data_IF_247364204704
#
_entry.id   IF_247364204704
#
_cell.length_a   1.000
_cell.length_b   1.000
_cell.length_c   1.000
_cell.angle_alpha   90.00
_cell.angle_beta   90.00
_cell.angle_gamma   90.00
#
_symmetry.space_group_name_H-M   'P 1'
#
loop_
_entity.id
_entity.type
_entity.pdbx_description
1 polymer ?
#
# COMPACT_ATOMS: atom_id res chain seq x y z
N UNK A 1 55.58 36.42 -0.81
CA UNK A 1 54.47 36.00 -1.21
C UNK A 1 54.00 35.20 -1.79
N UNK A 2 53.34 33.92 -1.45
CA UNK A 2 52.26 33.82 -0.60
C UNK A 2 51.45 33.55 -1.95
N UNK A 3 50.67 32.43 -2.38
CA UNK A 3 49.84 31.64 -2.20
C UNK A 3 49.55 30.68 -2.69
N UNK A 4 49.60 29.34 -1.92
CA UNK A 4 49.00 28.20 -2.35
C UNK A 4 47.37 28.14 -2.89
N UNK A 5 47.32 27.64 -3.59
CA UNK A 5 45.86 27.31 -3.78
C UNK A 5 45.56 25.69 -3.58
N UNK A 6 45.24 25.84 -2.26
CA UNK A 6 44.33 24.56 -1.64
C UNK A 6 43.52 24.23 -2.55
N UNK A 7 42.95 23.49 -3.53
CA UNK A 7 41.79 22.76 -3.99
C UNK A 7 41.56 21.94 -2.94
N UNK A 8 40.70 22.49 -1.89
CA UNK A 8 39.98 21.45 -1.43
C UNK A 8 38.79 20.84 -2.10
N UNK A 9 39.10 20.06 -2.60
CA UNK A 9 37.97 18.98 -3.02
C UNK A 9 37.26 18.59 -1.51
N UNK A 10 36.10 18.85 -1.97
CA UNK A 10 34.91 19.00 -1.47
C UNK A 10 33.93 18.10 -2.12
N UNK A 11 34.51 16.91 -1.86
CA UNK A 11 33.55 15.49 -2.46
C UNK A 11 32.29 15.52 -1.33
N UNK A 12 31.31 16.28 -1.53
CA UNK A 12 30.59 15.61 -0.30
C UNK A 12 29.83 13.89 -0.52
N UNK A 13 30.52 13.52 0.50
CA UNK A 13 30.52 12.08 0.80
C UNK A 13 29.05 12.47 0.77
N UNK A 14 28.15 12.14 -0.57
CA UNK A 14 26.74 11.50 -0.52
C UNK A 14 26.85 9.93 -0.11
N UNK A 15 27.23 10.16 1.09
CA UNK A 15 26.81 8.88 1.94
C UNK A 15 25.27 8.47 1.95
N UNK A 16 24.72 7.92 0.60
CA UNK A 16 24.04 7.68 0.44
C UNK A 16 23.51 6.24 1.31
N UNK A 17 22.91 6.42 2.37
CA UNK A 17 22.66 5.31 2.89
C UNK A 17 21.19 4.28 1.95
N UNK A 18 22.31 3.18 1.75
CA UNK A 18 21.36 2.92 -0.09
C UNK A 18 20.73 1.31 0.49
N UNK A 19 19.24 1.54 0.49
CA UNK A 19 18.99 0.13 0.82
C UNK A 19 19.53 -1.15 0.50
N UNK A 20 19.53 -1.77 1.30
CA UNK A 20 20.16 -3.42 0.38
C UNK A 20 18.86 -4.13 1.12
N UNK A 21 19.00 -4.99 -0.43
CA UNK A 21 17.55 -5.75 0.34
C UNK A 21 18.04 -7.24 0.82
N UNK A 22 17.45 -7.45 2.36
CA UNK A 22 18.22 -8.79 2.94
C UNK A 22 18.58 -9.90 2.16
N UNK A 23 19.43 -10.56 2.96
CA UNK A 23 19.97 -11.94 2.09
C UNK A 23 18.84 -13.03 2.00
N UNK A 24 18.37 -13.58 0.90
CA UNK A 24 17.35 -14.55 1.21
C UNK A 24 15.89 -14.07 0.44
N UNK A 25 16.03 -13.04 0.16
CA UNK A 25 14.74 -11.52 -0.25
C UNK A 25 15.35 -11.30 -2.22
N UNK A 26 14.63 -11.33 -2.78
CA UNK A 26 14.36 -10.41 -3.76
C UNK A 26 14.06 -9.34 -4.22
N UNK A 27 14.02 -8.25 -4.93
CA UNK A 27 13.04 -7.07 -5.28
C UNK A 27 12.01 -8.16 -6.29
N UNK A 28 10.93 -7.28 -5.90
CA UNK A 28 9.61 -7.91 -6.87
C UNK A 28 9.26 -6.97 -8.22
N UNK A 29 10.04 -7.58 -9.21
CA UNK A 29 10.00 -6.21 -10.59
C UNK A 29 9.04 -6.66 -11.31
N UNK A 30 8.34 -7.81 -11.34
CA UNK A 30 7.21 -7.73 -12.01
C UNK A 30 5.50 -7.89 -11.41
N UNK A 31 4.40 -7.33 -11.62
CA UNK A 31 3.68 -7.53 -11.04
C UNK A 31 2.79 -8.61 -11.34
N UNK A 32 2.53 -10.69 -11.06
CA UNK A 32 1.80 -11.36 -12.37
C UNK A 32 0.50 -10.92 -12.10
N UNK A 33 -0.46 -10.22 -11.45
CA UNK A 33 -1.81 -10.19 -11.98
C UNK A 33 -1.94 -9.01 -13.23
N UNK A 34 -1.20 -8.06 -13.80
CA UNK A 34 -1.09 -7.25 -14.97
C UNK A 34 -0.03 -7.72 -15.81
N UNK A 35 0.73 -7.80 -15.45
CA UNK A 35 2.26 -7.72 -16.19
C UNK A 35 3.49 -6.83 -16.21
N UNK A 36 2.65 -5.61 -15.35
CA UNK A 36 3.31 -4.37 -15.15
C UNK A 36 4.37 -4.35 -14.44
N UNK A 37 5.27 -3.53 -14.88
CA UNK A 37 6.71 -3.38 -14.03
C UNK A 37 6.73 -3.13 -12.33
N UNK A 38 6.77 -3.73 -11.74
CA UNK A 38 6.62 -3.44 -10.18
C UNK A 38 8.17 -2.47 -9.65
N UNK A 39 7.83 -0.62 -9.63
CA UNK A 39 9.41 -0.35 -9.92
C UNK A 39 9.42 0.22 -8.28
N UNK A 40 10.56 -0.16 -7.90
CA UNK A 40 10.90 0.52 -6.80
C UNK A 40 11.07 2.44 -6.75
N UNK A 41 10.14 2.63 -5.36
CA UNK A 41 9.87 4.15 -5.37
C UNK A 41 11.09 4.99 -4.72
N UNK A 42 11.65 5.92 -4.81
CA UNK A 42 12.46 6.62 -4.35
C UNK A 42 12.16 8.34 -4.07
N UNK A 43 11.97 8.30 -2.85
CA UNK A 43 10.95 9.48 -2.20
C UNK A 43 11.31 10.18 -1.02
N UNK A 44 11.05 11.62 -1.15
CA UNK A 44 11.11 12.45 0.34
C UNK A 44 10.02 11.70 1.30
N UNK A 45 9.18 10.59 1.30
CA UNK A 45 8.30 9.86 1.87
C UNK A 45 7.64 10.63 3.64
N UNK A 46 9.06 10.96 4.31
CA UNK A 46 8.80 11.42 5.74
C UNK A 46 9.56 12.60 6.05
N UNK A 47 9.39 13.84 4.53
CA UNK A 47 9.12 15.30 4.66
C UNK A 47 10.51 15.78 5.21
N UNK A 48 11.96 15.11 5.46
CA UNK A 48 12.74 15.44 5.85
C UNK A 48 14.02 16.15 4.83
N UNK A 49 13.70 16.04 3.80
CA UNK A 49 14.68 15.86 2.33
C UNK A 49 15.49 15.28 2.08
N UNK A 50 15.73 14.15 2.79
CA UNK A 50 16.16 12.90 1.77
C UNK A 50 15.10 12.05 1.02
N UNK A 51 16.11 11.15 0.12
CA UNK A 51 15.20 10.35 -0.42
C UNK A 51 15.46 8.78 0.53
N UNK A 52 13.86 8.39 0.92
CA UNK A 52 13.58 7.31 0.94
C UNK A 52 13.66 6.12 -0.22
N UNK A 53 13.12 5.00 0.56
CA UNK A 53 12.86 4.23 -0.13
C UNK A 53 12.23 3.10 -0.57
N UNK A 54 11.02 2.85 -1.01
CA UNK A 54 9.67 2.02 -0.79
C UNK A 54 9.89 0.92 -2.27
N UNK A 55 10.12 -0.30 -1.53
CA UNK A 55 9.68 -1.22 -2.71
C UNK A 55 8.88 -2.50 -2.54
N UNK A 56 8.40 -3.23 -2.94
CA UNK A 56 8.07 -5.35 -2.61
C UNK A 56 9.25 -5.38 -2.63
N UNK A 57 9.96 -6.88 -1.69
CA UNK A 57 10.94 -7.84 -1.87
C UNK A 57 9.70 -9.20 -1.66
N UNK A 58 10.30 -10.51 -2.44
CA UNK A 58 10.07 -11.69 -2.10
C UNK A 58 10.86 -13.02 -1.38
N UNK A 59 10.56 -14.12 -0.88
CA UNK A 59 11.66 -14.77 -0.54
C UNK A 59 12.12 -15.64 -1.51
N UNK A 60 13.51 -15.39 -2.05
CA UNK A 60 13.86 -15.66 -3.40
C UNK A 60 14.29 -17.32 -3.45
N UNK A 61 13.72 -18.57 -2.44
CA UNK A 61 14.19 -19.74 -2.37
C UNK A 61 12.82 -20.03 -2.71
N UNK A 62 11.93 -19.35 -2.80
CA UNK A 62 10.21 -20.02 -3.37
C UNK A 62 9.87 -19.46 -4.31
N UNK A 63 9.11 -20.38 -5.05
CA UNK A 63 8.20 -20.42 -6.44
C UNK A 63 7.16 -18.67 -6.13
N UNK A 64 7.06 -18.35 -7.18
CA UNK A 64 6.84 -16.59 -6.93
C UNK A 64 5.07 -16.67 -6.31
N UNK A 65 4.66 -17.38 -6.63
CA UNK A 65 3.37 -17.91 -5.90
C UNK A 65 2.64 -18.63 -4.33
N UNK A 66 3.86 -18.96 -4.08
CA UNK A 66 4.27 -19.72 -2.68
C UNK A 66 5.15 -18.27 -1.66
N UNK A 67 6.09 -17.71 -2.90
CA UNK A 67 7.13 -16.87 -1.55
C UNK A 67 6.18 -15.67 -1.17
N UNK A 68 6.49 -15.31 -0.02
CA UNK A 68 5.73 -14.56 1.30
C UNK A 68 6.31 -13.53 0.42
N UNK A 69 5.68 -12.40 0.45
CA UNK A 69 5.92 -10.77 0.02
C UNK A 69 5.88 -10.05 0.89
N UNK A 70 6.50 -8.71 0.92
CA UNK A 70 6.66 -7.59 2.05
C UNK A 70 6.74 -6.31 1.18
N UNK A 71 5.91 -5.49 1.71
CA UNK A 71 6.55 -4.31 1.44
C UNK A 71 7.36 -3.66 2.14
N UNK A 72 8.39 -3.08 1.50
CA UNK A 72 9.58 -2.38 2.44
C UNK A 72 9.72 -0.92 2.38
N UNK A 73 9.39 0.00 3.46
CA UNK A 73 9.77 1.13 3.63
C UNK A 73 10.78 1.82 4.71
N UNK A 74 11.78 1.87 4.00
CA UNK A 74 12.95 2.26 4.44
C UNK A 74 13.45 3.47 4.57
N UNK A 75 13.17 4.28 5.21
CA UNK A 75 13.31 5.76 5.91
C UNK A 75 14.97 6.03 6.11
N UNK A 76 15.37 7.12 5.38
CA UNK A 76 16.85 7.13 5.01
C UNK A 76 17.77 7.49 6.34
N UNK A 77 17.31 9.18 6.27
CA UNK A 77 17.66 9.71 7.87
C UNK A 77 17.35 8.86 8.77
N UNK A 78 16.49 8.16 9.05
CA UNK A 78 16.55 7.47 10.67
C UNK A 78 17.43 6.21 10.34
N UNK A 79 17.64 5.93 9.47
CA UNK A 79 17.89 4.27 8.98
C UNK A 79 17.08 3.43 9.79
N UNK A 80 15.97 3.31 8.72
CA UNK A 80 14.37 2.81 10.05
C UNK A 80 13.43 2.23 8.86
N UNK A 81 13.43 0.71 8.88
CA UNK A 81 12.71 -0.12 8.00
C UNK A 81 11.65 -0.21 8.52
N UNK A 82 10.29 -0.29 7.89
CA UNK A 82 8.82 -0.57 8.30
C UNK A 82 8.21 -1.36 6.68
N UNK A 83 7.91 -2.91 7.49
CA UNK A 83 7.54 -3.73 6.84
C UNK A 83 5.93 -4.00 6.90
N UNK A 84 5.39 -4.11 5.79
CA UNK A 84 3.65 -4.88 6.01
C UNK A 84 4.10 -5.99 5.02
N UNK A 85 3.46 -7.30 5.90
CA UNK A 85 3.49 -8.74 5.20
C UNK A 85 1.91 -9.19 4.58
N UNK A 86 2.36 -9.51 3.30
CA UNK A 86 1.44 -9.43 2.78
C UNK A 86 0.42 -10.50 2.75
N UNK A 87 0.95 -11.79 3.50
CA UNK A 87 -0.02 -12.54 4.12
C UNK A 87 -1.30 -12.09 5.20
N UNK A 88 -1.07 -10.97 5.63
CA UNK A 88 -2.10 -9.98 6.28
C UNK A 88 -3.58 -10.06 5.64
N UNK A 89 -3.34 -10.42 4.27
CA UNK A 89 -4.48 -9.78 3.02
C UNK A 89 -4.99 -10.96 2.70
N UNK A 90 -4.46 -12.45 2.75
CA UNK A 90 -4.68 -13.81 2.34
C UNK A 90 -3.82 -13.30 0.81
N UNK A 91 -3.17 -12.86 0.69
CA UNK A 91 -2.70 -11.52 -0.81
C UNK A 91 -1.25 -12.50 -1.41
N UNK A 92 -1.38 -12.64 -2.78
CA UNK A 92 -0.44 -13.03 -3.45
C UNK A 92 0.16 -12.22 -4.26
N UNK A 93 -0.69 -11.19 -4.76
CA UNK A 93 -0.15 -10.48 -5.99
C UNK A 93 -0.31 -8.56 -5.48
N UNK A 94 0.14 -7.85 -6.16
CA UNK A 94 0.27 -6.22 -5.91
C UNK A 94 0.07 -5.38 -7.09
N UNK A 95 -0.30 -5.16 -6.78
CA UNK A 95 -0.62 -3.74 -8.35
C UNK A 95 0.71 -2.59 -8.50
N UNK A 96 1.49 -1.96 -9.38
CA UNK A 96 2.39 -1.08 -9.33
C UNK A 96 2.19 -0.06 -7.39
N UNK A 97 3.22 -0.14 -7.40
CA UNK A 97 2.58 0.82 -6.34
C UNK A 97 2.93 2.38 -6.72
N UNK A 98 1.83 2.84 -5.93
CA UNK A 98 1.77 4.41 -6.82
C UNK A 98 2.39 5.88 -5.64
N UNK A 99 2.94 6.48 -6.06
CA UNK A 99 3.32 7.84 -4.64
C UNK A 99 3.09 8.89 -4.85
N UNK A 100 1.78 9.50 -4.58
CA UNK A 100 1.42 11.35 -5.11
C UNK A 100 0.96 11.62 -4.09
N UNK A 101 0.89 13.11 -4.17
CA UNK A 101 0.50 14.08 -2.93
C UNK A 101 0.83 13.52 -1.36
N UNK A 102 2.28 12.82 -1.48
CA UNK A 102 2.28 12.53 -0.19
C UNK A 102 1.43 11.30 0.54
N UNK A 103 1.04 10.29 -0.71
CA UNK A 103 0.71 9.22 -0.06
C UNK A 103 0.84 8.31 -1.19
N UNK A 104 1.49 7.08 -0.34
CA UNK A 104 1.67 5.86 -0.91
C UNK A 104 0.35 5.00 -0.86
N UNK A 105 0.18 4.58 -2.14
CA UNK A 105 -1.16 3.47 -2.58
C UNK A 105 -0.78 2.21 -3.35
N UNK A 106 -1.14 1.39 -3.14
CA UNK A 106 -1.19 -0.13 -3.42
C UNK A 106 -2.33 -0.60 -2.59
N UNK A 107 -2.51 -1.68 -4.04
CA UNK A 107 -3.80 -2.78 -3.95
C UNK A 107 -3.23 -4.00 -3.65
N UNK A 108 -3.82 -4.97 -2.52
CA UNK A 108 -3.27 -6.58 -2.98
C UNK A 108 -4.40 -7.34 -3.07
N UNK A 109 -3.81 -8.17 -3.83
CA UNK A 109 -5.35 -9.48 -4.22
C UNK A 109 -4.80 -10.68 -3.94
N UNK A 110 -5.96 -11.36 -3.83
CA UNK A 110 -6.25 -13.16 -3.76
C UNK A 110 -5.78 -13.51 -4.41
N UNK A 111 -4.97 -14.18 -4.83
CA UNK A 111 -4.78 -15.69 -6.25
C UNK A 111 -6.29 -15.84 -6.29
N UNK A 112 -6.17 -15.74 -8.02
CA UNK A 112 -7.38 -16.65 -8.68
C UNK A 112 -8.76 -15.96 -8.67
N UNK A 113 -8.72 -15.00 -7.41
CA UNK A 113 -10.26 -13.75 -7.90
C UNK A 113 -10.09 -12.99 -8.25
N UNK A 114 -9.17 -12.24 -9.08
CA UNK A 114 -9.23 -10.82 -9.63
C UNK A 114 -9.77 -9.85 -9.14
N UNK A 115 -10.52 -9.91 -8.32
CA UNK A 115 -11.58 -8.76 -7.21
C UNK A 115 -11.34 -8.54 -6.47
N UNK A 116 -11.00 -10.15 -5.61
CA UNK A 116 -10.77 -9.63 -4.23
C UNK A 116 -9.62 -8.77 -3.43
N UNK A 117 -9.69 -8.05 -3.27
CA UNK A 117 -8.40 -6.77 -3.31
C UNK A 117 -8.53 -5.77 -1.68
N UNK A 118 -7.46 -5.55 -1.39
CA UNK A 118 -7.17 -4.41 -0.22
C UNK A 118 -6.33 -3.89 -1.38
N UNK A 119 -7.19 -2.63 -1.10
CA UNK A 119 -6.46 -1.17 -1.11
C UNK A 119 -6.25 -0.40 -0.06
N UNK A 120 -4.33 0.22 0.23
CA UNK A 120 -3.99 1.12 1.03
C UNK A 120 -3.30 2.11 0.98
N UNK A 121 -4.10 3.33 1.53
CA UNK A 121 -3.79 4.55 1.43
C UNK A 121 -2.77 4.66 2.29
N UNK A 122 -1.20 5.03 2.02
CA UNK A 122 -0.33 5.58 3.76
C UNK A 122 0.11 6.74 3.55
N UNK A 123 0.33 7.26 4.81
CA UNK A 123 0.96 8.65 5.01
C UNK A 123 2.07 9.11 6.08
N UNK A 124 3.02 8.99 6.07
CA UNK A 124 3.83 9.65 6.81
C UNK A 124 3.24 10.43 8.09
N UNK A 125 2.80 10.28 9.44
CA UNK A 125 2.91 11.46 10.40
C UNK A 125 3.64 11.95 11.12
N UNK A 126 3.76 13.39 10.78
CA UNK A 126 4.86 14.10 11.17
C UNK A 126 5.15 14.19 12.72
N UNK A 127 3.89 13.68 12.95
CA UNK A 127 3.38 14.22 14.77
C UNK A 127 4.42 12.94 15.56
N UNK A 128 3.81 11.91 14.90
CA UNK A 128 4.28 10.47 15.63
C UNK A 128 5.45 10.35 15.66
N UNK A 129 5.59 10.37 14.14
CA UNK A 129 7.01 10.28 13.05
C UNK A 129 6.65 8.15 13.00
N UNK A 130 5.86 8.05 12.59
CA UNK A 130 5.01 6.79 12.34
C UNK A 130 4.02 6.56 11.19
N UNK A 131 4.35 5.73 10.40
CA UNK A 131 3.29 5.22 9.29
C UNK A 131 1.96 5.37 9.29
N UNK A 132 1.35 6.07 8.93
CA UNK A 132 -0.51 6.08 9.07
C UNK A 132 -1.03 5.53 7.66
N UNK A 133 -2.41 4.67 8.24
CA UNK A 133 -3.02 4.13 7.21
C UNK A 133 -4.57 5.55 7.26
N UNK A 134 -4.55 6.22 6.48
CA UNK A 134 -5.11 7.39 6.63
C UNK A 134 -6.39 6.77 5.05
N UNK A 135 -6.58 5.85 4.15
CA UNK A 135 -7.54 5.37 3.23
C UNK A 135 -7.11 3.65 3.52
N UNK A 136 -8.44 3.11 2.86
CA UNK A 136 -8.62 1.98 2.83
C UNK A 136 -9.79 1.67 1.94
N UNK A 137 -9.39 0.88 0.66
CA UNK A 137 -10.74 0.43 -0.17
C UNK A 137 -10.62 -1.13 -0.06
N UNK A 138 -11.69 -1.73 -0.38
CA UNK A 138 -11.95 -3.39 -0.24
C UNK A 138 -12.97 -3.84 -1.37
N UNK A 139 -12.57 -4.50 -2.20
CA UNK A 139 -13.48 -4.70 -3.36
C UNK A 139 -13.49 -6.18 -3.54
N UNK A 140 -14.62 -7.13 -4.02
CA UNK A 140 -15.13 -8.83 -4.16
C UNK A 140 -15.91 -8.40 -5.14
N UNK A 141 -15.97 -9.64 -5.88
CA UNK A 141 -17.02 -10.16 -6.79
C UNK A 141 -18.14 -10.98 -6.53
N UNK A 142 -19.37 -10.64 -6.04
CA UNK A 142 -20.36 -11.57 -5.58
C UNK A 142 -20.75 -12.22 -7.03
N UNK A 143 -22.10 -13.55 -6.26
CA UNK A 143 -22.69 -13.99 -8.02
C UNK A 143 -23.21 -13.23 -8.74
N UNK A 144 -23.87 -12.12 -8.68
CA UNK A 144 -24.90 -11.20 -9.32
C UNK A 144 -23.67 -10.16 -10.20
N UNK A 145 -22.80 -9.58 -9.46
CA UNK A 145 -21.89 -8.19 -9.51
C UNK A 145 -20.44 -8.58 -9.36
N UNK A 146 -20.69 -7.18 -8.59
CA UNK A 146 -19.11 -6.43 -8.02
C UNK A 146 -19.51 -6.03 -6.80
N UNK A 147 -18.35 -5.53 -5.70
CA UNK A 147 -19.05 -4.86 -4.27
C UNK A 147 -17.28 -4.11 -4.46
N UNK A 148 -17.39 -2.64 -4.32
CA UNK A 148 -16.36 -1.94 -3.76
C UNK A 148 -16.83 -1.27 -2.82
N UNK A 149 -15.91 -0.88 -1.68
CA UNK A 149 -16.02 -0.39 -0.78
C UNK A 149 -14.53 0.73 -0.30
N UNK A 150 -14.90 1.73 -0.21
CA UNK A 150 -13.44 3.58 -0.40
C UNK A 150 -13.86 3.86 1.12
N UNK A 151 -12.94 3.89 2.10
CA UNK A 151 -13.02 4.63 2.94
C UNK A 151 -11.94 5.39 3.51
N UNK A 152 -12.26 6.47 3.92
CA UNK A 152 -11.78 7.77 4.40
C UNK A 152 -11.25 7.88 5.65
N UNK A 153 -10.08 7.71 6.31
CA UNK A 153 -9.88 7.12 7.91
C UNK A 153 -9.75 8.37 8.27
N UNK A 154 -9.48 9.04 7.53
CA UNK A 154 -9.25 10.65 8.01
C UNK A 154 -10.38 11.48 8.72
N UNK A 155 -11.61 10.91 7.74
CA UNK A 155 -12.72 11.95 8.38
C UNK A 155 -13.81 11.21 9.08
N UNK A 156 -13.62 9.66 8.51
CA UNK A 156 -15.07 8.54 8.86
C UNK A 156 -15.78 8.11 7.66
N UNK A 157 -15.94 8.90 6.34
CA UNK A 157 -16.40 8.89 5.21
C UNK A 157 -15.92 7.74 4.53
N UNK A 158 -17.50 6.72 4.03
CA UNK A 158 -17.25 5.67 3.24
C UNK A 158 -18.18 5.54 2.29
N UNK A 159 -17.95 4.78 1.31
CA UNK A 159 -18.90 4.72 0.66
C UNK A 159 -18.58 3.14 0.07
N UNK A 160 -20.32 2.49 -0.28
CA UNK A 160 -20.44 1.55 -0.94
C UNK A 160 -20.92 0.97 -2.41
N UNK A 161 -19.99 0.60 -2.95
CA UNK A 161 -20.72 0.92 -4.81
C UNK A 161 -20.92 -0.46 -5.14
N UNK A 162 -22.02 -0.85 -5.39
CA UNK A 162 -22.79 -2.54 -5.95
C UNK A 162 -22.77 -2.30 -7.16
N UNK A 163 -22.09 -3.13 -8.29
CA UNK A 163 -22.34 -2.92 -9.64
C UNK A 163 -23.35 -4.74 -9.78
N UNK A 164 -24.45 -4.83 -10.06
CA UNK A 164 -24.85 -5.78 -10.60
C UNK A 164 -25.76 -5.96 -11.83
N UNK A 165 -26.17 -7.20 -12.00
CA UNK A 165 -27.34 -7.58 -13.61
C UNK A 165 -28.65 -7.49 -12.71
N UNK A 166 -29.05 -6.57 -13.58
CA UNK A 166 -30.68 -6.74 -13.29
C UNK A 166 -31.73 -7.76 -14.06
N UNK A 167 -31.81 -8.77 -14.19
CA UNK A 167 -32.14 -9.79 -14.47
C UNK A 167 -33.63 -9.25 -15.33
N UNK A 168 -34.38 -8.43 -14.93
CA UNK A 168 -35.54 -8.04 -15.20
C UNK A 168 -35.56 -6.87 -16.47
N UNK A 169 -34.59 -5.62 -16.01
CA UNK A 169 -34.02 -5.01 -17.66
C UNK A 169 -32.65 -5.72 -18.54
N UNK A 170 -32.15 -6.39 -17.95
CA UNK A 170 -31.03 -7.40 -18.78
C UNK A 170 -29.62 -6.23 -18.81
N UNK A 171 -29.68 -5.68 -18.15
CA UNK A 171 -28.37 -4.47 -17.87
C UNK A 171 -27.46 -4.48 -16.49
N UNK A 172 -26.39 -3.96 -16.09
CA UNK A 172 -25.68 -3.71 -15.32
C UNK A 172 -26.63 -2.43 -14.86
N UNK A 173 -26.76 -2.61 -13.43
CA UNK A 173 -26.58 -1.38 -12.50
C UNK A 173 -26.15 -1.05 -11.38
N UNK A 174 -25.67 0.18 -11.04
CA UNK A 174 -25.02 0.61 -10.27
C UNK A 174 -25.93 1.62 -9.16
N UNK A 175 -25.47 0.78 -7.94
CA UNK A 175 -25.79 1.86 -6.55
C UNK A 175 -25.12 1.97 -5.95
N UNK A 176 -24.75 2.86 -5.25
CA UNK A 176 -24.01 3.30 -4.34
C UNK A 176 -24.78 4.07 -2.86
N UNK A 177 -23.68 3.98 -2.27
CA UNK A 177 -24.45 4.17 -0.73
C UNK A 177 -23.05 5.01 0.15
N UNK A 178 -23.18 6.02 0.45
CA UNK A 178 -22.49 7.28 1.46
C UNK A 178 -23.09 7.00 2.88
N UNK A 179 -21.67 6.81 3.69
CA UNK A 179 -21.92 6.90 5.05
C UNK A 179 -20.61 7.30 5.82
N UNK A 180 -20.87 7.49 7.29
CA UNK A 180 -19.70 7.90 8.02
C UNK A 180 -19.65 7.41 9.33
N UNK A 181 -18.12 6.62 9.81
CA UNK A 181 -17.97 5.77 10.75
C UNK A 181 -16.61 6.32 10.90
N UNK A 182 -16.44 7.18 11.94
CA UNK A 182 -14.78 7.97 12.50
C UNK A 182 -14.78 6.72 13.33
N UNK A 183 -13.30 6.20 12.88
CA UNK A 183 -12.41 5.45 13.95
C UNK A 183 -11.95 6.26 15.23
N UNK A 184 -12.14 5.55 16.42
CA UNK A 184 -11.77 6.63 17.37
C UNK A 184 -10.21 6.76 17.80
N UNK A 185 -9.35 5.87 17.36
CA UNK A 185 -7.95 6.22 17.56
C UNK A 185 -7.51 5.93 15.12
N UNK A 186 -6.14 6.82 15.50
CA UNK A 186 -5.61 6.38 14.43
C UNK A 186 -4.97 5.25 14.24
N UNK A 187 -4.56 4.92 13.27
CA UNK A 187 -4.32 3.34 12.87
C UNK A 187 -2.57 3.82 12.17
N UNK A 188 -1.98 2.90 12.95
CA UNK A 188 -0.18 3.03 12.44
C UNK A 188 -0.14 1.45 11.87
N UNK A 189 1.32 1.68 11.19
CA UNK A 189 1.74 0.52 10.75
C UNK A 189 1.89 -0.92 11.25
N UNK A 190 2.43 -0.82 12.40
CA UNK A 190 2.67 -1.32 13.71
C UNK A 190 1.42 -2.17 14.18
N UNK A 191 0.27 -1.29 14.08
CA UNK A 191 -0.70 -1.99 14.63
C UNK A 191 -1.62 -2.63 13.04
N UNK A 192 -1.20 -3.39 12.47
CA UNK A 192 -2.01 -4.19 11.02
C UNK A 192 -1.72 -5.59 11.32
N UNK A 193 -3.00 -6.21 11.80
CA UNK A 193 -3.60 -7.30 11.85
C UNK A 193 -4.63 -7.60 11.08
N UNK A 194 -4.83 -9.11 10.60
CA UNK A 194 -6.14 -9.83 9.72
C UNK A 194 -6.97 -8.98 10.39
N UNK A 195 -7.02 -9.06 11.84
CA UNK A 195 -8.33 -9.04 12.30
C UNK A 195 -9.09 -7.14 12.15
N UNK A 196 -8.21 -6.84 12.19
CA UNK A 196 -7.59 -4.97 11.94
C UNK A 196 -8.88 -4.51 10.73
N UNK A 197 -8.15 -5.49 9.82
CA UNK A 197 -8.43 -5.33 7.91
C UNK A 197 -9.72 -6.13 7.95
N UNK A 198 -9.81 -7.34 8.83
CA UNK A 198 -11.58 -7.79 8.62
C UNK A 198 -12.25 -7.00 8.79
N UNK A 199 -12.11 -6.04 10.42
CA UNK A 199 -12.77 -4.62 10.93
C UNK A 199 -13.15 -3.84 9.80
N UNK A 200 -11.95 -3.50 8.75
CA UNK A 200 -12.16 -2.14 7.98
C UNK A 200 -12.95 -2.54 7.18
N UNK A 201 -12.58 -4.28 6.62
CA UNK A 201 -13.86 -4.70 5.38
C UNK A 201 -14.93 -4.90 5.65
N UNK A 202 -15.43 -4.76 7.18
CA UNK A 202 -16.58 -4.93 7.74
C UNK A 202 -17.80 -3.72 7.50
N UNK A 203 -17.25 -2.44 7.21
CA UNK A 203 -17.50 -1.34 7.03
C UNK A 203 -18.72 -1.00 5.95
N UNK A 204 -19.40 -0.69 5.90
CA UNK A 204 -20.62 -0.73 5.44
C UNK A 204 -21.73 -1.96 4.30
N UNK A 205 -21.46 -3.26 5.42
CA UNK A 205 -21.84 -4.34 4.98
C UNK A 205 -22.81 -4.16 5.19
N UNK A 206 -23.92 -3.73 6.04
CA UNK A 206 -25.56 -3.67 5.44
C UNK A 206 -25.88 -3.00 3.86
N UNK A 207 -25.18 -2.98 3.23
CA UNK A 207 -25.57 -1.99 2.18
C UNK A 207 -24.59 -2.80 0.68
N UNK A 208 -24.61 -4.00 1.20
CA UNK A 208 -23.78 -4.84 0.28
C UNK A 208 -24.98 -5.72 -0.25
N UNK A 209 -24.56 -6.07 -1.54
CA UNK A 209 -25.26 -7.00 -2.06
C UNK A 209 -25.12 -8.49 -2.40
N UNK A 210 -26.11 -8.93 -1.59
CA UNK A 210 -25.37 -10.36 -2.01
C UNK A 210 -25.45 -11.63 -3.45
#
# INVERSE_FOLDING_TARGET
MRNCFLFILMLPFFCFSQFRIPKGFSEFTESPSNGKEMKRIVADFDKDKKDDVITVINQSEYELHSAKKYLIIYLSSKNKTFSIDFDLFNGVFVIPLQYKNDVLEFLVYQEGTGVYGHGLKLRFNQKVKDIQLIGYDYSYRTPGGHCNKTYNLLTGDYNVTNDFYNMKTGKTEVESFKGNKKQPKHIFIKNFSSQLFENLSSVGKEFELE
#
